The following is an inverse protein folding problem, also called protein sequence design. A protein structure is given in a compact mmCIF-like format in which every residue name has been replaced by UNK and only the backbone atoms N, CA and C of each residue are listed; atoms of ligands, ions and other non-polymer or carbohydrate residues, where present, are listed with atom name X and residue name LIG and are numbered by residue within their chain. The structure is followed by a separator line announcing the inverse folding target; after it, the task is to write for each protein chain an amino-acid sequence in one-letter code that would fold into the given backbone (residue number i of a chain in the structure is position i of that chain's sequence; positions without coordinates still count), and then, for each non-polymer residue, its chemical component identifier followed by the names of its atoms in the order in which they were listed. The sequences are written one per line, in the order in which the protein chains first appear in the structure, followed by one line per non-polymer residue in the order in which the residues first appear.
data_IF_257923119371
#
_entry.id   IF_257923119371
#
_cell.length_a   1.000
_cell.length_b   1.000
_cell.length_c   1.000
_cell.angle_alpha   90.00
_cell.angle_beta   90.00
_cell.angle_gamma   90.00
#
_symmetry.space_group_name_H-M   'P 1'
#
loop_
_entity.id
_entity.type
_entity.pdbx_description
1 polymer ?
#
# COMPACT_ATOMS: atom_id res chain seq x y z
N UNK A 1 21.37 17.47 -34.92
CA UNK A 1 21.78 16.03 -34.72
C UNK A 1 21.28 15.37 -33.67
N UNK A 2 20.53 14.22 -34.12
CA UNK A 2 18.88 13.86 -32.51
C UNK A 2 19.96 12.32 -32.62
N UNK A 3 19.54 11.91 -31.08
CA UNK A 3 20.09 10.79 -30.90
C UNK A 3 18.89 10.24 -30.28
N UNK A 4 18.83 8.66 -30.66
CA UNK A 4 17.48 7.92 -30.20
C UNK A 4 18.16 6.86 -29.31
N UNK A 5 17.59 6.75 -28.09
CA UNK A 5 17.61 5.92 -26.93
C UNK A 5 16.55 5.00 -26.70
N UNK A 6 16.91 3.98 -26.83
CA UNK A 6 15.88 2.60 -26.45
C UNK A 6 16.34 2.39 -24.78
N UNK A 7 15.26 2.33 -23.80
CA UNK A 7 15.25 2.64 -22.32
C UNK A 7 13.94 1.12 -21.73
N UNK A 8 14.55 0.96 -20.23
CA UNK A 8 13.64 0.09 -19.80
C UNK A 8 12.99 1.39 -18.53
N UNK A 9 11.77 1.15 -18.28
CA UNK A 9 10.73 2.03 -16.84
C UNK A 9 10.30 0.25 -16.37
N UNK A 10 9.96 0.30 -14.68
CA UNK A 10 9.53 -0.72 -14.30
C UNK A 10 8.50 -0.06 -13.85
N UNK A 11 7.13 -0.62 -14.11
CA UNK A 11 5.72 0.31 -13.41
C UNK A 11 5.07 -0.86 -11.88
N UNK A 12 4.53 -0.41 -11.35
CA UNK A 12 3.44 -1.20 -10.76
C UNK A 12 2.25 -1.51 -11.48
N UNK A 13 2.28 -2.80 -11.18
CA UNK A 13 1.09 -3.88 -12.04
C UNK A 13 -0.45 -3.38 -11.02
N UNK A 14 -0.04 -2.63 -10.44
CA UNK A 14 -1.58 -1.98 -9.74
C UNK A 14 -2.05 -1.01 -9.81
N UNK A 15 -0.97 0.02 -8.98
CA UNK A 15 -1.33 1.49 -9.33
C UNK A 15 -0.89 2.31 -10.48
N UNK A 16 -0.11 1.50 -11.28
CA UNK A 16 0.95 2.17 -12.28
C UNK A 16 2.13 2.91 -12.35
N UNK A 17 2.21 3.29 -10.82
CA UNK A 17 3.28 4.21 -10.87
C UNK A 17 4.86 3.36 -11.30
N UNK A 18 5.52 4.39 -11.70
CA UNK A 18 6.66 4.29 -12.03
C UNK A 18 7.35 3.84 -11.05
N UNK A 19 8.85 2.95 -11.04
CA UNK A 19 10.03 2.94 -10.15
C UNK A 19 10.53 4.41 -10.18
N UNK A 20 10.79 5.16 -8.91
CA UNK A 20 11.50 6.59 -9.25
C UNK A 20 10.57 7.51 -8.23
N UNK A 21 10.47 8.86 -8.54
CA UNK A 21 9.36 9.73 -8.18
C UNK A 21 8.05 9.76 -8.92
N UNK A 22 6.78 10.31 -8.53
CA UNK A 22 5.93 10.51 -9.26
C UNK A 22 6.18 11.46 -10.37
N UNK A 23 7.32 12.47 -10.06
CA UNK A 23 7.77 13.71 -11.29
C UNK A 23 8.99 13.42 -12.11
N UNK A 24 9.49 11.87 -11.45
CA UNK A 24 10.87 11.27 -11.80
C UNK A 24 10.62 10.07 -12.14
N UNK A 25 10.65 9.51 -13.25
CA UNK A 25 10.34 7.92 -13.54
C UNK A 25 12.10 7.66 -13.89
N UNK A 26 12.38 6.49 -13.57
CA UNK A 26 14.27 6.15 -13.61
C UNK A 26 14.02 5.09 -15.30
N UNK A 27 14.49 5.51 -16.19
CA UNK A 27 15.00 4.68 -16.87
C UNK A 27 16.64 4.26 -16.84
N UNK A 28 16.48 2.59 -17.21
CA UNK A 28 17.34 1.98 -17.46
C UNK A 28 17.61 1.02 -18.36
N UNK A 29 19.02 0.82 -19.06
CA UNK A 29 19.37 0.78 -20.20
C UNK A 29 19.16 -0.89 -20.48
N UNK A 30 19.04 -1.84 -19.41
CA UNK A 30 19.02 -3.01 -19.65
C UNK A 30 17.49 -3.06 -18.36
N UNK A 31 17.19 -4.74 -19.05
CA UNK A 31 16.10 -5.26 -17.98
C UNK A 31 16.78 -5.30 -16.66
N UNK A 32 17.60 -6.44 -17.08
CA UNK A 32 18.09 -6.59 -15.06
C UNK A 32 18.67 -5.17 -14.52
N UNK A 33 19.06 -3.99 -15.03
CA UNK A 33 19.45 -3.33 -13.92
C UNK A 33 18.19 -2.51 -13.35
N UNK A 34 17.04 -2.54 -14.26
CA UNK A 34 15.60 -2.14 -13.90
C UNK A 34 15.13 -3.11 -12.35
N UNK A 35 15.18 -4.47 -12.74
CA UNK A 35 14.86 -5.09 -11.87
C UNK A 35 15.44 -5.06 -10.83
N UNK A 36 17.05 -5.20 -10.84
CA UNK A 36 17.90 -4.73 -9.78
C UNK A 36 17.91 -3.50 -9.07
N UNK A 37 17.12 -2.96 -9.41
CA UNK A 37 16.88 -1.39 -9.24
C UNK A 37 15.55 -1.66 -8.76
N UNK A 38 14.52 -1.89 -8.91
CA UNK A 38 13.26 -2.55 -8.40
C UNK A 38 13.17 -3.30 -7.18
N UNK A 39 14.31 -4.44 -7.07
CA UNK A 39 14.38 -4.76 -5.63
C UNK A 39 15.25 -4.36 -4.69
N UNK A 40 16.29 -3.57 -5.22
CA UNK A 40 16.64 -2.50 -4.12
C UNK A 40 16.01 -1.91 -3.37
N UNK A 41 14.68 -1.23 -4.49
CA UNK A 41 13.92 -0.17 -3.65
C UNK A 41 12.90 -1.19 -2.72
N UNK A 42 13.09 -2.49 -2.65
CA UNK A 42 11.86 -2.80 -2.01
C UNK A 42 10.58 -3.75 -2.96
N UNK A 43 10.62 -3.19 -3.98
CA UNK A 43 9.91 -3.63 -4.70
C UNK A 43 9.52 -5.08 -4.68
N UNK A 44 8.24 -5.89 -4.92
CA UNK A 44 8.42 -7.17 -5.60
C UNK A 44 7.10 -7.88 -6.76
N UNK A 45 7.55 -8.98 -6.68
CA UNK A 45 7.15 -9.71 -7.69
C UNK A 45 6.18 -10.98 -7.45
N UNK A 46 5.24 -10.90 -7.89
CA UNK A 46 4.09 -11.64 -8.13
C UNK A 46 4.16 -13.01 -8.10
N UNK A 47 3.23 -14.11 -8.04
CA UNK A 47 3.45 -15.46 -8.27
C UNK A 47 3.39 -15.58 -10.03
N UNK A 48 2.70 -14.36 -10.70
CA UNK A 48 2.09 -14.21 -12.13
C UNK A 48 3.68 -13.08 -13.02
N UNK A 49 4.51 -12.82 -12.27
CA UNK A 49 5.13 -12.01 -12.42
C UNK A 49 5.33 -10.20 -13.21
N UNK A 50 3.84 -9.92 -12.28
CA UNK A 50 3.89 -8.93 -12.35
C UNK A 50 4.68 -8.03 -10.73
N UNK A 51 5.74 -6.75 -11.53
CA UNK A 51 6.01 -6.33 -10.57
C UNK A 51 5.08 -4.86 -9.24
N UNK A 52 5.14 -5.55 -8.24
CA UNK A 52 4.25 -4.41 -7.13
C UNK A 52 5.59 -2.88 -6.04
N UNK A 53 4.91 -2.29 -6.56
CA UNK A 53 5.29 -0.76 -5.70
C UNK A 53 6.60 -1.44 -4.08
N UNK A 54 6.96 -0.77 -3.41
CA UNK A 54 6.87 -1.07 -1.94
C UNK A 54 5.69 -0.68 -1.10
N UNK A 55 4.72 0.52 -1.84
CA UNK A 55 3.24 0.73 -0.91
C UNK A 55 2.34 -0.45 -1.67
N UNK A 56 2.89 -0.90 -2.56
CA UNK A 56 1.29 -2.20 -2.83
C UNK A 56 1.74 -3.16 -2.64
N UNK A 57 2.99 -3.47 -2.60
CA UNK A 57 3.60 -4.80 -2.19
C UNK A 57 2.75 -5.62 -0.75
N UNK A 58 2.68 -4.70 0.36
CA UNK A 58 2.18 -5.05 1.61
C UNK A 58 0.76 -5.80 1.18
N UNK A 59 -0.25 -5.15 0.17
CA UNK A 59 -1.70 -5.74 0.06
C UNK A 59 -1.51 -7.14 -0.46
N UNK A 60 -0.34 -7.57 -0.93
CA UNK A 60 -0.27 -8.74 -2.03
C UNK A 60 -0.04 -9.65 -0.78
N UNK A 61 0.82 -9.37 -0.18
CA UNK A 61 1.33 -10.91 0.84
C UNK A 61 0.02 -10.74 2.33
N UNK A 62 -1.09 -9.75 2.30
CA UNK A 62 -2.44 -9.56 2.92
C UNK A 62 -3.36 -10.52 2.18
N UNK A 63 -3.16 -10.60 0.81
CA UNK A 63 -4.14 -11.52 0.03
C UNK A 63 -4.04 -12.59 0.59
N UNK A 64 -3.00 -13.32 0.56
CA UNK A 64 -1.94 -14.47 0.54
C UNK A 64 -2.52 -14.91 2.34
N UNK A 65 -1.90 -14.71 3.70
CA UNK A 65 -1.73 -14.75 4.89
C UNK A 65 -2.69 -14.05 5.59
N UNK A 66 -3.65 -12.92 4.96
CA UNK A 66 -5.03 -12.48 5.49
C UNK A 66 -4.24 -10.89 6.18
N UNK A 67 -5.24 -10.01 6.43
CA UNK A 67 -4.94 -9.23 7.43
C UNK A 67 -4.63 -8.89 8.53
N UNK A 68 -3.26 -8.74 8.76
CA UNK A 68 -3.09 -8.08 10.69
C UNK A 68 -3.89 -6.92 11.22
N UNK A 69 -5.31 -6.95 11.53
CA UNK A 69 -6.38 -6.33 11.46
C UNK A 69 -5.99 -5.09 13.16
N UNK A 70 -5.75 -4.21 13.45
CA UNK A 70 -6.06 -3.52 14.52
C UNK A 70 -7.09 -4.45 15.80
N UNK A 71 -6.98 -4.17 16.98
CA UNK A 71 -8.49 -4.09 17.25
C UNK A 71 -9.18 -3.06 17.03
N UNK A 72 -10.38 -3.02 17.66
CA UNK A 72 -11.42 -2.19 16.92
C UNK A 72 -11.03 -0.49 18.01
N UNK A 73 -10.91 0.36 17.43
CA UNK A 73 -10.97 1.57 18.01
C UNK A 73 -12.12 2.87 17.81
N UNK A 74 -12.29 3.15 18.90
CA UNK A 74 -13.45 4.90 18.92
C UNK A 74 -12.66 6.20 18.88
N UNK A 75 -12.48 6.66 17.64
CA UNK A 75 -11.92 7.79 17.81
C UNK A 75 -12.98 8.94 18.65
N UNK A 76 -12.15 10.00 18.94
CA UNK A 76 -13.02 11.42 20.04
C UNK A 76 -12.96 12.07 18.48
N UNK A 77 -14.07 12.92 18.33
CA UNK A 77 -14.62 13.94 17.55
C UNK A 77 -14.01 15.19 18.47
N UNK A 78 -14.11 16.52 17.63
CA UNK A 78 -13.81 17.81 17.87
C UNK A 78 -14.34 17.86 19.07
N UNK A 79 -15.27 17.49 19.86
CA UNK A 79 -16.10 17.66 21.23
C UNK A 79 -15.74 16.96 22.40
N UNK A 80 -14.81 15.80 21.84
CA UNK A 80 -14.40 15.11 22.82
C UNK A 80 -15.54 13.88 22.58
N UNK A 81 -16.40 14.06 22.39
CA UNK A 81 -17.71 12.69 21.94
C UNK A 81 -16.98 11.82 21.33
N UNK A 82 -17.36 10.15 21.81
CA UNK A 82 -16.89 9.14 21.01
C UNK A 82 -17.89 9.24 19.21
N UNK A 83 -16.89 8.74 18.45
CA UNK A 83 -17.25 8.63 16.95
C UNK A 83 -18.70 8.05 16.95
N UNK A 84 -19.60 8.28 15.96
CA UNK A 84 -20.68 7.13 15.74
C UNK A 84 -19.94 5.71 15.05
N UNK A 85 -19.03 5.71 14.79
CA UNK A 85 -18.08 4.36 13.76
C UNK A 85 -16.96 4.11 14.81
N UNK A 86 -16.65 2.80 15.09
CA UNK A 86 -15.36 2.54 15.45
C UNK A 86 -14.38 2.03 13.93
N UNK A 87 -12.84 1.96 13.75
CA UNK A 87 -12.27 1.62 12.98
C UNK A 87 -11.27 0.08 13.10
N UNK A 88 -11.02 -0.22 12.50
CA UNK A 88 -9.47 -0.71 12.75
C UNK A 88 -9.02 -1.01 11.37
N UNK A 89 -7.44 -1.14 11.02
CA UNK A 89 -7.10 -0.75 9.88
C UNK A 89 -5.72 -2.22 10.09
N UNK A 90 -5.47 -2.76 8.53
CA UNK A 90 -4.17 -3.91 8.86
C UNK A 90 -3.10 -3.08 9.21
N UNK A 91 -2.54 -3.58 10.08
CA UNK A 91 -0.41 -2.81 10.72
C UNK A 91 0.22 -3.19 9.05
N UNK A 92 0.06 -3.75 8.05
CA UNK A 92 0.71 -4.31 7.27
C UNK A 92 0.45 -3.44 5.96
N UNK A 93 -0.78 -3.36 5.22
CA UNK A 93 -1.58 -2.73 4.05
C UNK A 93 -2.25 -1.88 4.53
N UNK A 94 -2.67 -1.28 5.32
CA UNK A 94 -3.50 -0.08 5.82
C UNK A 94 -4.93 -0.06 5.12
N UNK A 95 -5.51 -1.11 4.91
CA UNK A 95 -6.41 -1.82 4.61
C UNK A 95 -7.68 -0.86 6.07
N UNK A 96 -8.19 -0.37 5.56
CA UNK A 96 -9.58 0.18 6.52
C UNK A 96 -10.89 -0.12 6.64
N UNK A 97 -10.97 -0.95 7.77
CA UNK A 97 -12.34 -1.70 8.12
C UNK A 97 -13.26 -0.03 8.98
N UNK A 98 -14.41 -0.28 8.81
CA UNK A 98 -14.92 0.72 9.84
C UNK A 98 -16.23 -0.29 10.23
N UNK A 99 -17.54 0.41 11.01
CA UNK A 99 -18.73 0.02 11.82
C UNK A 99 -18.98 0.58 11.99
N UNK A 100 -20.87 0.57 12.23
CA UNK A 100 -21.21 1.26 13.46
C UNK A 100 -20.32 0.85 14.56
N UNK A 101 -20.37 1.88 15.73
CA UNK A 101 -20.36 1.56 17.12
C UNK A 101 -21.47 1.16 17.91
N UNK A 102 -21.43 0.18 18.71
CA UNK A 102 -22.51 -0.84 19.36
C UNK A 102 -22.73 0.50 20.50
N UNK A 103 -23.97 0.71 20.39
CA UNK A 103 -24.17 1.41 21.67
C UNK A 103 -24.21 0.58 23.00
N UNK A 104 -23.35 1.40 23.92
CA UNK A 104 -22.81 0.69 25.13
C UNK A 104 -23.45 0.32 26.02
N UNK A 105 -23.65 -1.30 26.18
CA UNK A 105 -23.86 -2.07 27.25
C UNK A 105 -22.88 -1.14 28.22
N UNK A 106 -23.38 -0.12 29.33
CA UNK A 106 -21.84 0.54 30.45
C UNK A 106 -22.18 1.91 30.76
N UNK A 107 -23.62 2.24 30.40
CA UNK A 107 -23.35 2.91 31.82
C UNK A 107 -23.58 2.34 33.53
N UNK A 108 -22.69 2.18 34.15
CA UNK A 108 -23.35 2.52 35.51
C UNK A 108 -22.63 3.44 36.24
N UNK A 109 -23.38 4.49 36.34
CA UNK A 109 -23.37 5.32 37.68
C UNK A 109 -22.59 5.91 38.13
#
# INVERSE_FOLDING_TARGET
MIQVHTCVSVHCGQCRDALGSPECERHYRTENAALDAAAADGWRIDRGGRWWCSACAPALICQVEGHQLSPWRRPLIRNEHPALSEYRYCRRCCVLESRPATPGEGDPR
#
